data_IF_397223022460
#
_entry.id   IF_397223022460
#
_cell.length_a   1.000
_cell.length_b   1.000
_cell.length_c   1.000
_cell.angle_alpha   90.00
_cell.angle_beta   90.00
_cell.angle_gamma   90.00
#
_symmetry.space_group_name_H-M   'P 1'
#
loop_
_entity.id
_entity.type
_entity.pdbx_description
1 polymer ?
#
# COMPACT_ATOMS: atom_id res chain seq x y z
N UNK A 1 42.48 4.36 60.93
CA UNK A 1 42.44 5.12 59.59
C UNK A 1 41.95 4.24 58.37
N UNK A 2 41.96 2.52 58.50
CA UNK A 2 41.29 1.59 57.84
C UNK A 2 39.73 1.26 57.70
N UNK A 3 39.28 2.02 58.55
CA UNK A 3 37.70 1.51 58.47
C UNK A 3 37.10 2.68 57.63
N UNK A 4 37.57 3.79 57.35
CA UNK A 4 37.14 5.22 56.73
C UNK A 4 37.42 4.62 55.05
N UNK A 5 38.34 4.10 54.46
CA UNK A 5 39.15 3.97 53.62
C UNK A 5 38.04 3.12 52.56
N UNK A 6 37.46 1.72 53.33
CA UNK A 6 36.55 0.64 52.63
C UNK A 6 34.95 1.27 52.31
N UNK A 7 34.38 2.17 53.18
CA UNK A 7 33.26 2.48 53.31
C UNK A 7 33.52 3.45 51.66
N UNK A 8 34.25 4.79 51.52
CA UNK A 8 34.37 5.38 50.43
C UNK A 8 34.79 4.71 49.08
N UNK A 9 35.09 3.23 49.44
CA UNK A 9 35.45 2.42 47.82
C UNK A 9 34.26 1.90 47.66
N UNK A 10 33.62 1.20 48.43
CA UNK A 10 32.12 0.87 48.23
C UNK A 10 31.14 2.01 47.84
N UNK A 11 30.85 2.80 48.05
CA UNK A 11 30.08 3.40 47.82
C UNK A 11 30.26 4.39 46.53
N UNK A 12 31.49 4.34 46.46
CA UNK A 12 31.95 4.82 44.69
C UNK A 12 31.82 3.76 43.43
N UNK A 13 31.85 2.51 44.44
CA UNK A 13 32.00 1.54 43.39
C UNK A 13 30.45 1.29 42.93
N UNK A 14 29.59 1.48 44.23
CA UNK A 14 28.09 1.30 43.65
C UNK A 14 27.48 2.48 42.73
N UNK A 15 27.97 3.28 43.23
CA UNK A 15 27.42 4.46 42.38
C UNK A 15 28.00 5.10 40.46
N UNK A 16 29.06 3.96 40.66
CA UNK A 16 29.49 3.78 39.08
C UNK A 16 29.11 2.74 38.40
N UNK A 17 28.81 1.57 38.97
CA UNK A 17 27.40 0.20 38.81
C UNK A 17 25.72 0.82 38.23
N UNK A 18 25.39 1.80 39.25
CA UNK A 18 24.43 2.37 38.65
C UNK A 18 24.94 3.53 37.65
N UNK A 19 25.49 3.95 37.19
CA UNK A 19 25.83 4.91 35.69
C UNK A 19 25.79 4.20 34.65
N UNK A 20 26.18 2.60 34.43
CA UNK A 20 26.44 2.02 33.70
C UNK A 20 24.94 1.77 32.93
N UNK A 21 23.73 1.58 33.96
CA UNK A 21 22.30 1.16 33.26
C UNK A 21 21.38 1.54 32.45
N UNK A 22 21.98 2.80 32.37
CA UNK A 22 21.02 4.34 32.04
C UNK A 22 21.33 4.59 30.32
N UNK A 23 22.29 3.24 29.88
CA UNK A 23 22.77 3.16 28.59
C UNK A 23 22.64 2.66 27.62
N UNK A 24 21.01 2.47 27.63
CA UNK A 24 20.06 1.81 26.66
C UNK A 24 18.65 2.13 26.71
N UNK A 25 18.35 2.88 25.85
CA UNK A 25 17.03 3.25 25.57
C UNK A 25 17.05 4.66 24.78
N UNK A 26 17.93 4.66 23.35
CA UNK A 26 17.34 5.27 22.55
C UNK A 26 16.17 4.40 22.19
N UNK A 27 14.69 5.16 22.35
CA UNK A 27 13.72 4.21 21.28
C UNK A 27 14.57 4.31 19.65
N UNK A 28 14.68 3.48 19.15
CA UNK A 28 14.73 3.39 17.50
C UNK A 28 13.62 3.62 16.64
N UNK A 29 13.69 5.13 16.79
CA UNK A 29 12.47 5.49 15.65
C UNK A 29 12.68 5.03 14.40
N UNK A 30 12.08 3.86 14.65
CA UNK A 30 11.62 3.29 12.86
C UNK A 30 11.19 4.55 12.25
N UNK A 31 12.32 5.16 11.30
CA UNK A 31 12.02 6.00 10.42
C UNK A 31 10.68 5.38 9.56
N UNK A 32 9.76 5.91 9.85
CA UNK A 32 8.36 5.71 8.69
C UNK A 32 8.84 6.62 7.38
N UNK A 33 8.98 5.47 6.63
CA UNK A 33 8.92 5.96 5.50
C UNK A 33 7.57 6.20 4.68
N UNK A 34 7.21 7.21 4.21
CA UNK A 34 6.20 7.36 3.51
C UNK A 34 5.93 7.13 1.84
N UNK A 35 7.11 6.74 1.45
CA UNK A 35 7.34 6.36 0.00
C UNK A 35 7.26 4.77 -0.04
N UNK A 36 6.19 4.65 -1.37
CA UNK A 36 6.03 3.16 -1.82
C UNK A 36 7.76 2.44 -1.65
N UNK A 37 6.82 1.13 -1.68
CA UNK A 37 7.99 -0.02 -1.91
C UNK A 37 8.26 -0.96 -3.17
N UNK A 38 9.05 -0.95 -3.45
CA UNK A 38 8.93 -2.16 -4.68
C UNK A 38 7.93 -3.79 -4.31
N UNK A 39 7.44 -3.89 -5.30
CA UNK A 39 6.45 -5.50 -5.23
C UNK A 39 8.45 -6.51 -5.18
N UNK A 40 8.08 -7.43 -4.21
CA UNK A 40 9.01 -8.29 -4.67
C UNK A 40 7.99 -9.66 -4.87
N UNK A 41 8.59 -10.62 -5.56
CA UNK A 41 7.94 -11.49 -6.45
C UNK A 41 7.77 -12.54 -5.62
N UNK A 42 7.67 -12.84 -4.24
CA UNK A 42 7.01 -13.83 -3.14
C UNK A 42 6.37 -12.87 -2.33
N UNK A 43 6.04 -11.31 -2.83
CA UNK A 43 5.27 -10.89 -1.92
C UNK A 43 3.40 -11.56 -1.82
N UNK A 44 2.53 -11.41 -0.74
CA UNK A 44 1.28 -12.04 -0.69
C UNK A 44 0.59 -10.69 -0.34
N UNK A 45 -0.88 -10.45 -1.54
CA UNK A 45 -1.54 -9.91 -0.83
C UNK A 45 -2.41 -9.81 0.16
N UNK A 46 -2.51 -9.13 0.97
CA UNK A 46 -3.09 -8.67 2.49
C UNK A 46 -4.23 -9.58 2.46
N UNK A 47 -5.37 -9.17 1.94
CA UNK A 47 -6.82 -9.76 1.62
C UNK A 47 -6.71 -11.03 1.51
N UNK A 48 -6.14 -11.68 -0.04
CA UNK A 48 -6.59 -12.89 0.09
C UNK A 48 -5.22 -13.73 -0.25
N UNK A 49 -4.24 -13.17 0.12
CA UNK A 49 -2.96 -14.50 0.57
C UNK A 49 -2.67 -14.88 -0.56
N UNK A 50 -2.86 -14.28 -1.71
CA UNK A 50 -2.23 -14.54 -2.90
C UNK A 50 -1.00 -14.29 -3.54
N UNK A 51 0.51 -14.85 -3.98
CA UNK A 51 1.51 -14.48 -4.38
C UNK A 51 0.73 -13.31 -5.42
N UNK A 52 0.57 -12.03 -5.24
CA UNK A 52 0.78 -10.52 -6.10
C UNK A 52 1.78 -11.05 -7.84
N UNK A 53 2.97 -11.41 -7.67
CA UNK A 53 3.23 -11.82 -9.37
C UNK A 53 2.59 -12.64 -10.50
N UNK A 54 2.64 -11.97 -11.22
CA UNK A 54 2.08 -12.82 -12.03
C UNK A 54 0.84 -12.08 -12.54
N UNK A 55 -0.13 -11.41 -11.66
CA UNK A 55 -1.44 -11.21 -12.07
C UNK A 55 -1.26 -10.07 -12.78
N UNK A 56 -2.01 -9.89 -13.97
CA UNK A 56 -2.22 -8.50 -14.80
C UNK A 56 -2.67 -7.22 -14.25
N UNK A 57 -2.69 -5.98 -14.53
CA UNK A 57 -3.10 -5.22 -14.12
C UNK A 57 -2.56 -4.06 -12.72
N UNK A 58 -3.38 -3.07 -12.49
CA UNK A 58 -2.35 -2.41 -11.88
C UNK A 58 -2.34 -2.61 -10.30
N UNK A 59 -1.45 -2.93 -9.47
CA UNK A 59 -1.48 -3.21 -7.76
C UNK A 59 -1.28 -1.98 -7.36
N UNK A 60 -1.56 -2.20 -5.62
CA UNK A 60 -1.67 -1.27 -4.96
C UNK A 60 -1.17 -1.26 -3.21
N UNK A 61 -0.26 -0.42 -2.48
CA UNK A 61 -0.29 -0.69 -1.51
C UNK A 61 -0.73 0.64 -0.68
N UNK A 62 -0.81 -0.03 0.45
CA UNK A 62 -0.99 1.18 2.35
C UNK A 62 0.62 1.09 2.33
N UNK A 63 0.84 1.94 2.93
CA UNK A 63 1.81 2.48 3.91
C UNK A 63 1.21 3.14 5.01
N UNK A 64 1.78 2.10 6.40
CA UNK A 64 1.14 2.92 7.33
C UNK A 64 2.55 2.42 8.37
N UNK A 65 2.47 3.50 9.78
CA UNK A 65 3.48 3.35 10.86
C UNK A 65 4.03 2.05 11.43
N UNK A 66 2.76 1.13 10.85
CA UNK A 66 2.82 -0.11 11.01
C UNK A 66 3.70 -1.23 10.55
N UNK A 67 3.51 -0.67 8.91
CA UNK A 67 4.16 -1.36 7.93
C UNK A 67 3.58 -1.15 6.69
N UNK A 68 4.32 -1.63 5.46
CA UNK A 68 3.72 -1.53 4.32
C UNK A 68 2.34 -3.13 4.01
N UNK A 69 1.13 -2.70 3.41
CA UNK A 69 0.33 -3.62 2.80
C UNK A 69 0.24 -3.67 1.72
N UNK A 70 0.43 -4.94 1.27
CA UNK A 70 0.33 -4.90 -0.70
C UNK A 70 -0.64 -5.83 -1.03
N UNK A 71 -1.50 -5.52 -2.33
CA UNK A 71 -2.68 -6.31 -2.40
C UNK A 71 -2.56 -6.09 -4.12
N UNK A 72 -3.02 -7.29 -4.56
CA UNK A 72 -2.98 -7.51 -6.01
C UNK A 72 -3.70 -6.80 -7.01
N UNK A 73 -4.60 -5.81 -6.43
CA UNK A 73 -4.74 -5.31 -7.74
C UNK A 73 -5.48 -3.82 -6.51
N UNK A 74 -5.72 -2.81 -7.45
CA UNK A 74 -6.21 -1.47 -7.61
C UNK A 74 -7.67 -1.95 -6.27
N UNK A 75 -8.41 -2.80 -7.08
CA UNK A 75 -9.78 -3.02 -6.40
C UNK A 75 -9.98 -3.72 -5.26
N UNK A 76 -8.78 -4.50 -4.80
CA UNK A 76 -8.69 -5.24 -3.39
C UNK A 76 -8.32 -3.81 -2.28
N UNK A 77 -7.12 -2.82 -2.74
CA UNK A 77 -6.70 -1.93 -1.60
C UNK A 77 -8.02 -0.95 -1.48
N UNK A 78 -8.74 -0.68 -2.41
CA UNK A 78 -9.55 0.18 -2.23
C UNK A 78 -10.72 -0.35 -1.07
N UNK A 79 -10.94 -1.73 -1.84
CA UNK A 79 -12.04 -2.21 -1.16
C UNK A 79 -11.39 -2.67 0.69
N UNK A 80 -10.05 -2.86 0.76
CA UNK A 80 -9.89 -2.85 2.03
C UNK A 80 -9.72 -1.81 2.75
N UNK A 81 -9.67 -0.49 1.95
CA UNK A 81 -9.37 0.96 2.48
C UNK A 81 -10.96 1.42 2.96
N UNK A 82 -11.84 1.15 2.48
CA UNK A 82 -13.38 1.52 2.30
C UNK A 82 -14.03 0.73 3.62
N UNK A 83 -13.11 0.09 4.47
CA UNK A 83 -13.88 -0.71 6.12
C UNK A 83 -13.53 0.22 6.84
N UNK A 84 -14.50 1.16 7.84
CA UNK A 84 -13.69 1.62 8.72
C UNK A 84 -13.43 1.40 9.41
N UNK A 85 -12.88 0.19 9.39
CA UNK A 85 -11.81 -0.11 10.51
C UNK A 85 -10.03 0.10 9.73
N UNK A 86 -10.36 0.46 9.24
CA UNK A 86 -9.19 0.32 8.11
C UNK A 86 -8.15 1.61 8.12
N UNK A 87 -9.36 2.69 8.71
CA UNK A 87 -9.07 4.46 8.18
C UNK A 87 -8.36 4.75 9.40
N UNK A 88 -7.45 3.83 10.02
CA UNK A 88 -6.42 4.21 10.96
C UNK A 88 -5.25 5.62 10.75
N UNK A 89 -5.08 6.25 10.73
CA UNK A 89 -4.36 7.16 11.42
C UNK A 89 -3.48 7.70 9.84
N UNK A 90 -2.13 8.13 9.92
CA UNK A 90 -1.59 8.46 9.11
C UNK A 90 -1.50 7.50 7.93
N UNK A 91 -2.05 7.18 6.85
CA UNK A 91 -1.99 6.27 5.80
C UNK A 91 -1.63 6.97 4.59
N UNK A 92 -0.73 6.25 3.48
CA UNK A 92 -0.30 6.80 2.28
C UNK A 92 -0.93 5.64 1.25
N UNK A 93 -1.64 5.83 0.50
CA UNK A 93 -1.90 4.93 -0.75
C UNK A 93 -1.46 4.87 -2.37
N UNK A 94 -1.00 3.92 -2.62
CA UNK A 94 -0.17 3.89 -3.88
C UNK A 94 -0.95 3.18 -4.62
N UNK A 95 -0.26 3.70 -6.49
CA UNK A 95 -1.35 2.66 -7.42
C UNK A 95 -0.49 2.16 -8.71
N UNK A 96 0.08 1.29 -9.67
CA UNK A 96 0.47 1.93 -10.20
C UNK A 96 -0.48 2.66 -11.38
N UNK A 97 1.00 3.34 -12.11
CA UNK A 97 -0.07 4.48 -13.49
C UNK A 97 0.07 3.64 -14.63
N UNK A 98 -1.28 3.01 -14.92
CA UNK A 98 -1.21 2.24 -15.89
C UNK A 98 -1.03 3.19 -17.37
N UNK A 99 -1.06 4.47 -17.58
CA UNK A 99 -0.44 5.39 -18.47
C UNK A 99 0.83 5.22 -19.01
N UNK A 100 1.87 4.75 -18.15
CA UNK A 100 2.95 4.34 -17.80
C UNK A 100 3.50 3.18 -17.84
N UNK A 101 2.69 2.24 -17.12
CA UNK A 101 3.56 0.62 -16.70
C UNK A 101 2.65 -0.05 -18.17
N UNK A 102 3.18 -1.30 -18.27
CA UNK A 102 3.07 -2.12 -19.16
C UNK A 102 1.84 -2.89 -18.76
N UNK A 103 0.59 -3.41 -19.28
CA UNK A 103 -0.49 -4.14 -18.23
C UNK A 103 -0.07 -5.49 -17.46
N UNK A 104 0.63 -6.37 -18.02
CA UNK A 104 1.05 -7.61 -17.92
C UNK A 104 2.33 -8.03 -16.78
N UNK A 105 2.92 -6.12 -16.46
CA UNK A 105 4.00 -6.41 -15.89
C UNK A 105 4.34 -4.89 -15.34
N UNK A 106 3.73 -4.80 -14.58
CA UNK A 106 3.16 -2.70 -14.26
C UNK A 106 4.83 -2.74 -13.26
N UNK A 107 5.40 -1.80 -13.57
CA UNK A 107 6.63 -1.37 -13.11
C UNK A 107 6.48 0.01 -11.56
N UNK A 108 7.26 -0.91 -10.38
CA UNK A 108 7.27 -0.11 -9.41
C UNK A 108 7.48 1.36 -9.44
N UNK A 109 8.38 1.73 -10.39
CA UNK A 109 8.68 2.92 -10.57
C UNK A 109 7.57 4.30 -10.91
N UNK A 110 6.44 3.51 -11.60
CA UNK A 110 5.32 4.11 -11.65
C UNK A 110 4.24 3.94 -10.92
N UNK A 111 5.06 4.29 -9.46
CA UNK A 111 3.44 4.05 -8.26
C UNK A 111 3.66 5.66 -7.93
N UNK A 112 1.94 5.79 -8.03
CA UNK A 112 1.49 7.41 -7.65
C UNK A 112 0.85 7.36 -6.97
N UNK A 113 0.06 8.56 -5.81
CA UNK A 113 -0.65 8.53 -4.76
C UNK A 113 -2.53 8.25 -5.67
N UNK A 114 -2.65 7.34 -4.96
CA UNK A 114 -4.08 6.57 -5.46
C UNK A 114 -5.32 7.45 -5.15
N UNK A 115 -5.17 8.79 -4.28
CA UNK A 115 -6.20 9.64 -3.60
C UNK A 115 -6.12 10.75 -5.06
N UNK A 116 -4.94 11.26 -5.57
CA UNK A 116 -4.74 11.32 -6.66
C UNK A 116 -5.14 11.15 -8.29
N UNK A 117 -4.91 9.84 -9.03
CA UNK A 117 -5.43 8.65 -9.73
C UNK A 117 -6.84 9.01 -9.75
N UNK A 118 -6.55 8.89 -11.37
CA UNK A 118 -7.81 8.49 -12.48
C UNK A 118 -8.29 7.13 -12.58
N UNK A 119 -9.61 6.77 -12.63
CA UNK A 119 -9.55 5.08 -12.41
C UNK A 119 -10.83 5.01 -13.30
N UNK A 120 -9.82 3.96 -14.31
CA UNK A 120 -11.31 3.37 -15.31
C UNK A 120 -11.98 2.06 -14.57
N UNK A 121 -13.10 1.89 -14.74
CA UNK A 121 -14.09 1.10 -14.26
C UNK A 121 -14.94 0.62 -15.31
N UNK A 122 -15.33 -0.84 -15.46
CA UNK A 122 -16.57 -1.18 -16.71
C UNK A 122 -15.54 -1.78 -17.90
N UNK A 123 -14.00 -1.91 -17.74
CA UNK A 123 -13.55 -2.40 -19.10
C UNK A 123 -13.55 -3.97 -19.22
N UNK A 124 -13.10 -4.02 -20.40
CA UNK A 124 -13.27 -5.90 -20.66
C UNK A 124 -11.47 -6.35 -20.32
N UNK A 125 -10.74 -5.38 -19.68
CA UNK A 125 -9.59 -6.04 -19.43
C UNK A 125 -9.56 -6.88 -18.17
N UNK A 126 -8.22 -7.82 -17.74
CA UNK A 126 -8.53 -8.71 -16.43
C UNK A 126 -7.61 -8.71 -15.69
N UNK A 127 -7.72 -8.37 -14.34
CA UNK A 127 -6.95 -7.98 -13.62
C UNK A 127 -6.67 -9.87 -12.66
N UNK A 128 -6.18 -9.12 -11.39
CA UNK A 128 -5.99 -10.22 -9.96
C UNK A 128 -7.54 -11.29 -10.41
N UNK A 129 -8.17 -10.28 -9.69
CA UNK A 129 -9.47 -10.75 -9.24
C UNK A 129 -11.02 -9.34 -9.32
N UNK A 130 -12.01 -10.24 -8.85
CA UNK A 130 -13.03 -8.91 -9.71
C UNK A 130 -12.88 -7.64 -10.47
N UNK A 131 -13.37 -6.70 -9.60
CA UNK A 131 -13.61 -5.41 -10.91
C UNK A 131 -12.33 -5.20 -10.92
N UNK A 132 -12.18 -4.48 -12.21
CA UNK A 132 -10.93 -3.66 -12.32
C UNK A 132 -10.92 -2.40 -12.45
N UNK A 133 -10.23 -1.70 -11.40
CA UNK A 133 -9.69 -0.56 -11.64
C UNK A 133 -8.72 -0.16 -12.25
N UNK A 134 -8.32 0.38 -13.25
CA UNK A 134 -7.42 0.62 -13.95
C UNK A 134 -6.80 2.16 -13.22
N UNK A 135 -5.73 2.30 -13.01
CA UNK A 135 -5.18 3.45 -12.16
C UNK A 135 -4.34 4.57 -13.35
N UNK A 136 -4.48 5.87 -13.56
CA UNK A 136 -3.56 6.96 -14.10
C UNK A 136 -3.38 8.01 -13.39
N UNK A 137 -2.56 8.53 -13.69
CA UNK A 137 -1.98 9.84 -12.90
C UNK A 137 -2.54 10.73 -14.08
N UNK A 138 -2.86 10.32 -15.53
CA UNK A 138 -3.46 11.46 -16.30
C UNK A 138 -4.76 11.30 -16.81
N UNK A 139 -5.88 12.05 -16.85
CA UNK A 139 -6.80 12.19 -16.74
C UNK A 139 -7.18 11.71 -18.69
N UNK A 140 -6.73 12.49 -18.95
CA UNK A 140 -6.24 11.87 -20.70
C UNK A 140 -6.56 10.55 -21.26
N UNK A 141 -4.92 9.79 -20.18
CA UNK A 141 -4.80 8.39 -20.63
C UNK A 141 -6.01 7.79 -19.89
N UNK A 142 -6.90 7.77 -19.37
CA UNK A 142 -7.86 7.38 -18.34
C UNK A 142 -9.11 7.02 -19.58
N UNK A 143 -9.59 8.75 -19.82
CA UNK A 143 -10.48 8.83 -20.90
C UNK A 143 -10.50 7.90 -22.15
N UNK A 144 -8.99 8.13 -22.64
CA UNK A 144 -8.46 6.97 -23.41
C UNK A 144 -8.88 5.47 -23.59
N UNK A 145 -8.45 5.08 -22.05
CA UNK A 145 -8.78 3.61 -22.34
C UNK A 145 -10.18 3.16 -22.06
N UNK A 146 -10.74 4.72 -21.67
CA UNK A 146 -12.36 3.98 -21.19
C UNK A 146 -13.15 4.56 -22.66
N UNK A 147 -12.51 4.70 -24.07
CA UNK A 147 -12.92 5.22 -25.48
C UNK A 147 -13.14 4.08 -25.54
N UNK A 148 -11.58 3.33 -25.60
CA UNK A 148 -11.01 2.24 -26.48
C UNK A 148 -11.37 1.27 -26.08
N UNK A 149 -11.94 0.88 -24.43
CA UNK A 149 -12.43 -0.76 -24.06
C UNK A 149 -13.84 -0.61 -23.32
N UNK A 150 -14.45 0.75 -23.06
CA UNK A 150 -15.68 0.98 -22.98
C UNK A 150 -15.14 1.32 -21.49
N UNK A 151 -16.06 1.69 -20.59
CA UNK A 151 -16.24 2.17 -19.36
C UNK A 151 -16.29 3.40 -18.79
N UNK A 152 -16.28 4.06 -17.49
CA UNK A 152 -16.30 5.19 -17.26
C UNK A 152 -14.90 5.56 -16.18
N UNK A 153 -14.55 6.73 -16.46
CA UNK A 153 -13.78 7.56 -15.83
C UNK A 153 -14.16 7.79 -13.99
N UNK A 154 -13.51 7.67 -12.74
CA UNK A 154 -14.04 8.07 -11.86
C UNK A 154 -12.35 8.26 -11.13
N UNK A 155 -13.09 9.31 -10.17
CA UNK A 155 -12.04 9.82 -9.04
C UNK A 155 -11.72 8.87 -7.78
N UNK A 156 -11.50 9.18 -6.84
CA UNK A 156 -10.92 8.11 -5.64
C UNK A 156 -11.92 8.20 -4.86
N UNK A 157 -12.53 9.58 -4.83
CA UNK A 157 -13.79 9.89 -3.71
C UNK A 157 -15.00 9.24 -4.38
N UNK A 158 -15.09 9.14 -6.11
CA UNK A 158 -16.13 8.40 -6.64
C UNK A 158 -16.79 6.96 -6.33
N UNK A 159 -15.79 6.35 -5.76
CA UNK A 159 -14.93 4.71 -5.63
C UNK A 159 -15.88 3.98 -4.41
N UNK A 160 -16.86 3.72 -4.43
CA UNK A 160 -17.97 2.96 -3.39
C UNK A 160 -17.66 1.46 -3.20
N UNK A 161 -18.78 0.62 -2.29
CA UNK A 161 -18.82 -0.43 -1.94
C UNK A 161 -19.54 -1.18 -3.30
N UNK A 162 -20.26 -0.26 -4.10
CA UNK A 162 -21.02 -0.38 -5.67
C UNK A 162 -20.50 -0.63 -6.30
N UNK A 163 -19.43 0.19 -6.22
CA UNK A 163 -18.59 0.19 -8.01
C UNK A 163 -17.64 -0.87 -7.44
N UNK A 164 -17.06 -1.34 -6.46
CA UNK A 164 -16.65 -2.56 -6.71
C UNK A 164 -17.10 -3.89 -6.57
N UNK A 165 -18.58 -3.82 -6.64
CA UNK A 165 -19.47 -4.75 -6.63
C UNK A 165 -19.61 -5.36 -8.04
N UNK A 166 -19.67 -4.03 -8.75
CA UNK A 166 -19.87 -4.08 -10.44
C UNK A 166 -19.17 -5.48 -11.32
N UNK A 167 -20.09 -6.22 -11.85
CA UNK A 167 -19.44 -7.19 -12.42
C UNK A 167 -19.37 -6.61 -13.76
N UNK A 168 -18.12 -7.03 -14.09
CA UNK A 168 -18.23 -6.63 -15.96
C UNK A 168 -18.94 -6.93 -16.62
N UNK A 169 -19.48 -6.05 -17.59
CA UNK A 169 -20.67 -6.21 -18.52
C UNK A 169 -20.69 -7.48 -19.33
N UNK A 170 -21.71 -8.46 -19.25
CA UNK A 170 -21.22 -9.46 -20.21
C UNK A 170 -21.85 -9.44 -21.50
N UNK A 171 -20.68 -9.08 -22.49
CA UNK A 171 -21.47 -9.12 -23.58
C UNK A 171 -22.03 -10.32 -24.45
N UNK A 172 -23.65 -10.15 -24.37
CA UNK A 172 -24.76 -11.12 -24.61
C UNK A 172 -24.32 -11.01 -26.63
N UNK A 173 -23.21 -11.89 -27.02
CA UNK A 173 -23.58 -11.75 -28.39
C UNK A 173 -24.30 -12.56 -28.53
N UNK A 174 -25.47 -12.06 -29.30
CA UNK A 174 -26.52 -12.92 -30.28
C UNK A 174 -26.25 -13.55 -31.07
N UNK A 175 -25.94 -14.61 -31.15
CA UNK A 175 -25.74 -15.80 -32.65
C UNK A 175 -27.32 -15.62 -33.04
#
# INVERSE_FOLDING_TARGET
MSTLYSTTVRAVAGLMVCLLLVACDKPVQATYSDVPAAFHPSDECHVCGMIIDGFPGPKGEVVERSGIKKFCSTAEMIGWWLQPENHHGEARLYVHDMGRSPWNAPNDADLIDAREAFYVVGTQLKGAMGVVLASFSSQQAAQKLAADQGGRVLRFSDIDQAVLQQQPAMSHSTH
#
